data_IF_508284630261
#
_entry.id   IF_508284630261
#
_cell.length_a   1.000
_cell.length_b   1.000
_cell.length_c   1.000
_cell.angle_alpha   90.00
_cell.angle_beta   90.00
_cell.angle_gamma   90.00
#
_symmetry.space_group_name_H-M   'P 1'
#
loop_
_entity.id
_entity.type
_entity.pdbx_description
1 polymer ?
#
# COMPACT_ATOMS: atom_id res chain seq x y z
N UNK A 1 4.05 -9.68 7.76
CA UNK A 1 3.27 -8.98 6.63
C UNK A 1 2.36 -7.76 7.98
N UNK A 2 1.58 -7.75 8.61
CA UNK A 2 1.10 -6.21 9.36
C UNK A 2 2.19 -5.81 9.86
N UNK A 3 2.87 -6.15 10.79
CA UNK A 3 4.04 -5.75 11.33
C UNK A 3 5.44 -4.90 10.69
N UNK A 4 5.39 -5.40 9.08
CA UNK A 4 6.41 -5.15 8.28
C UNK A 4 5.95 -4.17 7.44
N UNK A 5 4.78 -4.13 7.18
CA UNK A 5 3.77 -2.88 6.86
C UNK A 5 3.50 -1.84 7.45
N UNK A 6 3.26 -1.73 8.51
CA UNK A 6 3.19 -0.78 9.56
C UNK A 6 4.57 0.28 9.96
N UNK A 7 5.61 -0.70 9.22
CA UNK A 7 7.06 -0.25 9.21
C UNK A 7 7.62 0.61 7.93
N UNK A 8 6.95 -0.23 7.00
CA UNK A 8 7.26 0.24 5.36
C UNK A 8 6.56 1.68 5.15
N UNK A 9 5.61 1.40 4.81
CA UNK A 9 4.42 2.30 4.82
C UNK A 9 4.98 3.63 5.41
N UNK A 10 5.07 4.03 6.23
CA UNK A 10 5.48 5.38 7.19
C UNK A 10 6.70 5.99 6.20
N UNK A 11 7.32 5.34 5.69
CA UNK A 11 8.68 5.51 5.49
C UNK A 11 8.55 6.50 3.92
N UNK A 12 7.74 6.29 2.82
CA UNK A 12 6.55 6.81 1.95
C UNK A 12 6.40 8.16 2.39
N UNK A 13 5.50 8.17 3.61
CA UNK A 13 5.14 9.38 4.25
C UNK A 13 5.99 10.45 4.88
N UNK A 14 7.14 9.79 5.32
CA UNK A 14 8.53 10.66 5.77
C UNK A 14 8.95 10.85 4.50
N UNK A 15 9.10 10.62 3.10
CA UNK A 15 9.77 11.01 2.31
C UNK A 15 8.87 12.32 1.77
N UNK A 16 7.70 12.07 1.67
CA UNK A 16 6.37 12.79 1.65
C UNK A 16 6.76 14.32 2.02
N UNK A 17 7.07 14.41 3.22
CA UNK A 17 7.08 15.43 4.30
C UNK A 17 8.41 16.13 4.28
N UNK A 18 9.76 15.46 3.68
CA UNK A 18 10.53 15.63 3.64
C UNK A 18 10.64 16.63 2.53
N UNK A 19 9.98 16.31 1.50
CA UNK A 19 9.92 17.07 0.40
C UNK A 19 8.95 18.25 0.12
N UNK A 20 7.80 18.04 1.12
CA UNK A 20 6.85 18.99 1.50
C UNK A 20 7.48 20.49 2.49
N UNK A 21 8.43 19.81 3.15
CA UNK A 21 9.38 21.07 3.92
C UNK A 21 9.98 21.63 2.83
N UNK A 22 11.05 21.13 2.12
CA UNK A 22 11.59 21.71 0.89
C UNK A 22 10.93 22.63 -0.54
N UNK A 23 9.25 22.13 -0.18
CA UNK A 23 8.48 22.91 -1.22
C UNK A 23 8.28 24.33 -0.59
N UNK A 24 8.56 24.61 0.07
CA UNK A 24 8.44 26.46 0.65
C UNK A 24 9.76 26.99 0.93
N UNK A 25 11.01 26.07 0.05
CA UNK A 25 11.96 27.16 -0.94
C UNK A 25 11.59 28.01 -1.92
N UNK A 26 12.69 29.35 -2.02
CA UNK A 26 12.22 30.04 -3.07
C UNK A 26 12.77 29.36 -4.36
N UNK A 27 13.51 28.99 -4.32
CA UNK A 27 13.47 27.93 -5.72
C UNK A 27 13.98 26.20 -5.14
N UNK A 28 12.85 25.52 -5.87
CA UNK A 28 12.91 24.30 -5.61
C UNK A 28 13.96 23.27 -5.62
N UNK A 29 14.33 22.94 -4.87
CA UNK A 29 15.93 21.82 -4.80
C UNK A 29 16.23 20.65 -5.53
N UNK A 30 15.29 20.24 -6.35
CA UNK A 30 15.05 19.59 -7.46
C UNK A 30 15.13 20.43 -8.72
N UNK A 31 15.27 21.61 -9.13
CA UNK A 31 14.79 22.10 -10.64
C UNK A 31 16.00 22.59 -11.11
N UNK A 32 17.69 22.80 -10.32
CA UNK A 32 18.33 22.89 -10.44
C UNK A 32 19.66 22.51 -10.34
N UNK A 33 20.49 22.67 -11.07
CA UNK A 33 21.96 21.24 -10.69
C UNK A 33 23.03 22.35 -10.40
N UNK A 34 22.80 23.45 -9.12
CA UNK A 34 23.69 24.43 -8.91
C UNK A 34 23.72 24.18 -7.32
N UNK A 35 23.37 23.50 -6.86
CA UNK A 35 23.56 22.66 -5.15
C UNK A 35 24.65 21.94 -4.97
N UNK A 36 25.25 22.16 -3.88
CA UNK A 36 26.01 21.44 -3.45
C UNK A 36 26.72 19.72 -3.50
N UNK A 37 25.23 19.16 -3.67
CA UNK A 37 24.90 17.77 -3.60
C UNK A 37 25.05 17.39 -5.22
N UNK A 38 25.07 18.08 -6.29
CA UNK A 38 24.62 18.16 -7.93
C UNK A 38 26.21 17.57 -8.14
N UNK A 39 26.70 17.09 -9.63
CA UNK A 39 27.39 16.14 -9.88
C UNK A 39 27.62 16.66 -11.54
N UNK A 40 28.49 17.15 -11.94
CA UNK A 40 29.14 17.41 -13.17
C UNK A 40 28.05 17.05 -14.18
N UNK A 41 27.90 15.76 -14.36
CA UNK A 41 26.70 14.98 -14.96
C UNK A 41 25.26 15.23 -14.74
N UNK A 42 24.70 16.66 -13.86
CA UNK A 42 23.49 16.73 -13.92
C UNK A 42 23.33 18.03 -14.95
N UNK A 43 21.87 17.52 -15.57
CA UNK A 43 21.47 18.56 -16.25
C UNK A 43 20.23 18.92 -15.54
N UNK A 44 20.00 20.73 -15.59
CA UNK A 44 18.98 21.12 -15.54
C UNK A 44 17.90 21.71 -16.44
N UNK A 45 16.75 21.11 -16.96
CA UNK A 45 15.93 21.69 -18.00
C UNK A 45 15.65 23.07 -17.86
N UNK A 46 16.32 24.21 -18.19
CA UNK A 46 16.04 25.44 -18.47
C UNK A 46 15.14 25.72 -19.56
N UNK A 47 13.99 26.04 -19.87
CA UNK A 47 13.20 26.87 -20.53
C UNK A 47 13.72 28.27 -21.51
N UNK A 48 14.97 28.41 -21.15
CA UNK A 48 15.69 29.77 -21.70
C UNK A 48 16.39 29.80 -22.63
N UNK A 49 17.22 28.85 -22.84
CA UNK A 49 18.23 29.13 -23.88
C UNK A 49 18.27 27.96 -25.19
N UNK A 50 17.86 28.06 -26.43
CA UNK A 50 17.74 27.40 -27.39
C UNK A 50 18.54 26.05 -27.26
N UNK A 51 17.58 24.55 -27.29
CA UNK A 51 18.21 23.32 -27.79
C UNK A 51 19.66 23.19 -27.44
N UNK A 52 19.74 22.69 -26.14
CA UNK A 52 21.20 22.32 -25.99
C UNK A 52 21.15 20.92 -26.49
N UNK A 53 21.63 20.71 -28.28
CA UNK A 53 21.55 19.45 -28.83
C UNK A 53 22.06 18.59 -27.51
N UNK A 54 21.09 17.78 -27.66
CA UNK A 54 21.05 15.89 -27.46
C UNK A 54 22.11 15.72 -27.54
N UNK A 55 23.69 15.93 -27.86
CA UNK A 55 24.49 15.29 -28.72
C UNK A 55 25.39 14.45 -27.79
N UNK A 56 24.90 12.97 -27.53
CA UNK A 56 25.73 11.77 -27.02
C UNK A 56 26.41 11.89 -25.63
N UNK A 57 25.36 12.31 -24.59
CA UNK A 57 25.42 12.00 -23.19
C UNK A 57 24.84 10.99 -22.41
N UNK A 58 25.14 9.91 -22.94
CA UNK A 58 24.22 8.24 -22.02
C UNK A 58 24.74 8.47 -21.00
N UNK A 59 25.13 8.83 -19.99
CA UNK A 59 25.42 9.15 -18.93
C UNK A 59 24.99 10.22 -18.22
N UNK A 60 24.20 11.22 -18.32
CA UNK A 60 23.33 12.10 -17.51
C UNK A 60 22.61 12.09 -16.79
N UNK A 61 22.43 12.80 -15.87
CA UNK A 61 21.48 12.74 -14.52
C UNK A 61 21.01 13.89 -14.33
N UNK A 62 19.16 13.73 -14.04
CA UNK A 62 18.68 15.14 -13.90
C UNK A 62 18.41 15.53 -12.24
N UNK A 63 18.57 16.53 -12.57
CA UNK A 63 18.42 17.67 -11.27
C UNK A 63 17.33 16.62 -9.90
N UNK A 64 16.54 16.34 -10.37
CA UNK A 64 15.39 15.42 -9.68
C UNK A 64 16.32 14.05 -8.75
N UNK A 65 16.44 13.25 -9.96
CA UNK A 65 17.66 12.04 -9.62
C UNK A 65 18.22 12.28 -8.41
N UNK A 66 19.40 13.07 -8.63
CA UNK A 66 20.23 13.63 -7.87
C UNK A 66 20.07 14.53 -6.54
N UNK A 67 18.82 15.03 -6.67
CA UNK A 67 18.42 15.13 -5.50
C UNK A 67 17.54 13.99 -4.74
N UNK A 68 17.00 13.35 -5.23
CA UNK A 68 16.29 12.00 -4.70
C UNK A 68 17.31 11.38 -4.13
N UNK A 69 18.67 10.64 -4.91
CA UNK A 69 19.67 9.97 -4.28
C UNK A 69 20.51 10.44 -3.56
N UNK A 70 20.96 11.68 -4.06
CA UNK A 70 22.14 11.79 -3.23
C UNK A 70 21.90 12.97 -2.47
N UNK A 71 21.05 13.85 -2.35
CA UNK A 71 20.20 15.25 -1.22
C UNK A 71 19.45 14.33 -0.08
N UNK A 72 18.47 13.95 -0.74
CA UNK A 72 17.12 13.55 0.29
C UNK A 72 17.78 12.08 0.98
N UNK A 73 17.65 10.81 0.09
CA UNK A 73 18.50 9.83 0.76
C UNK A 73 20.19 9.69 0.96
N UNK A 74 20.53 10.22 0.31
CA UNK A 74 22.35 10.16 0.13
C UNK A 74 22.40 7.97 -0.11
N UNK A 75 21.91 7.57 -0.81
CA UNK A 75 21.97 6.32 -1.09
C UNK A 75 23.57 6.01 -1.16
N UNK A 76 23.43 4.44 -0.47
CA UNK A 76 25.20 3.65 -0.32
C UNK A 76 25.34 2.91 -1.19
N UNK A 77 26.21 2.40 -1.42
CA UNK A 77 26.49 1.68 -2.36
C UNK A 77 25.72 0.29 -2.62
N UNK A 78 25.27 0.09 -1.24
CA UNK A 78 24.37 -1.70 -1.50
C UNK A 78 23.72 -1.71 0.09
N UNK A 79 23.20 -2.52 0.26
CA UNK A 79 22.11 -3.30 1.91
C UNK A 79 23.58 -3.44 2.71
N UNK A 80 24.74 -3.49 2.34
CA UNK A 80 25.64 -4.11 3.02
C UNK A 80 26.37 -3.21 3.89
N UNK A 81 26.26 -1.90 3.01
CA UNK A 81 26.73 -0.25 3.56
C UNK A 81 25.57 0.10 3.79
N UNK A 82 25.06 0.29 5.37
CA UNK A 82 23.99 0.88 5.84
C UNK A 82 24.12 2.32 6.35
N UNK A 83 25.02 2.46 6.07
CA UNK A 83 25.94 4.14 6.38
C UNK A 83 25.26 5.01 7.43
N UNK A 84 25.52 6.15 7.59
CA UNK A 84 24.53 6.79 8.35
C UNK A 84 23.21 7.53 8.51
N UNK A 85 22.85 7.62 10.22
CA UNK A 85 20.86 8.21 9.99
C UNK A 85 20.91 9.56 9.23
N UNK A 86 19.97 9.54 8.10
CA UNK A 86 20.04 10.85 8.31
C UNK A 86 18.93 11.64 9.01
N UNK A 87 19.04 12.45 9.50
CA UNK A 87 18.98 13.12 10.86
C UNK A 87 17.60 14.27 10.12
N UNK A 88 17.72 14.67 9.22
CA UNK A 88 16.22 15.43 8.49
C UNK A 88 15.62 14.10 8.41
N UNK A 89 15.31 12.76 7.70
CA UNK A 89 14.42 12.12 7.61
C UNK A 89 13.87 11.35 8.81
N UNK A 90 14.94 11.12 9.71
CA UNK A 90 14.49 10.89 11.41
C UNK A 90 13.55 11.76 11.66
N UNK A 91 13.28 13.31 11.89
CA UNK A 91 13.07 14.25 12.52
C UNK A 91 11.52 13.87 11.46
N UNK A 92 11.76 13.79 10.31
CA UNK A 92 10.05 13.65 9.44
C UNK A 92 9.56 12.46 9.95
N UNK A 93 10.03 11.06 10.29
CA UNK A 93 9.62 10.14 10.26
C UNK A 93 9.43 10.19 11.65
N UNK A 94 9.83 10.63 13.14
CA UNK A 94 9.01 11.26 14.16
C UNK A 94 7.94 11.97 14.16
N UNK A 95 7.52 13.17 13.32
CA UNK A 95 6.42 13.68 12.92
C UNK A 95 5.46 12.69 12.51
N UNK A 96 5.66 12.18 11.60
CA UNK A 96 4.79 11.17 11.04
C UNK A 96 3.90 9.95 12.00
N UNK A 97 5.03 9.35 13.26
CA UNK A 97 4.29 9.25 13.82
C UNK A 97 3.75 9.12 15.05
N UNK A 98 4.45 10.41 15.24
CA UNK A 98 3.38 11.24 16.35
C UNK A 98 1.94 11.82 16.02
N UNK A 99 1.59 11.76 14.56
CA UNK A 99 0.38 12.44 13.32
C UNK A 99 -0.44 11.06 14.04
N UNK A 100 0.26 9.84 13.33
CA UNK A 100 -0.28 8.64 13.22
C UNK A 100 -0.68 7.97 14.59
N UNK A 101 0.32 8.15 15.81
CA UNK A 101 -0.42 8.02 17.07
C UNK A 101 -1.94 8.69 17.40
N UNK A 102 -1.58 10.17 17.31
CA UNK A 102 -2.82 11.04 17.43
C UNK A 102 -4.11 10.81 17.07
N UNK A 103 -3.75 10.10 15.87
CA UNK A 103 -4.89 10.36 14.90
C UNK A 103 -5.81 8.89 15.52
N UNK A 104 -5.03 8.08 15.80
CA UNK A 104 -5.47 6.74 15.84
C UNK A 104 -6.33 6.31 17.50
N UNK A 105 -5.68 7.48 18.57
CA UNK A 105 -5.18 6.98 19.90
C UNK A 105 -6.35 7.16 20.44
N UNK A 106 -7.87 7.03 19.67
CA UNK A 106 -9.17 6.50 20.52
C UNK A 106 -10.04 6.08 19.50
N UNK A 107 -8.84 5.05 18.52
CA UNK A 107 -9.41 4.52 17.50
C UNK A 107 -10.67 5.06 16.91
N UNK A 108 -11.65 3.95 15.93
CA UNK A 108 -12.16 4.42 15.06
C UNK A 108 -13.35 5.78 15.38
N UNK A 109 -13.10 6.27 16.53
CA UNK A 109 -13.91 7.00 17.03
C UNK A 109 -12.86 8.95 16.93
N UNK A 110 -11.97 8.41 16.95
CA UNK A 110 -10.96 9.66 16.58
C UNK A 110 -10.53 9.58 14.57
N UNK A 111 -10.15 8.77 14.23
CA UNK A 111 -9.84 8.36 12.68
C UNK A 111 -11.50 8.42 12.12
N UNK A 112 -12.39 8.16 12.72
CA UNK A 112 -13.76 8.63 11.84
C UNK A 112 -13.84 10.17 11.32
N UNK A 113 -13.53 10.97 12.74
CA UNK A 113 -13.44 12.23 12.38
C UNK A 113 -12.20 13.01 11.35
N UNK A 114 -11.38 12.35 11.48
CA UNK A 114 -10.27 12.88 11.07
C UNK A 114 -10.04 12.48 9.39
N UNK A 115 -10.49 11.15 9.33
CA UNK A 115 -10.87 10.97 7.82
C UNK A 115 -12.07 11.24 7.24
N UNK A 116 -12.92 12.77 7.25
CA UNK A 116 -13.07 13.49 6.72
C UNK A 116 -12.75 14.51 5.85
N UNK A 117 -11.71 14.87 6.39
CA UNK A 117 -10.72 15.59 5.94
C UNK A 117 -9.40 14.86 5.04
N UNK A 118 -8.82 14.35 5.57
CA UNK A 118 -7.77 13.21 4.76
C UNK A 118 -8.18 12.22 4.04
N UNK A 119 -9.83 12.12 3.89
CA UNK A 119 -9.99 11.23 2.63
C UNK A 119 -10.71 11.94 1.40
N UNK A 120 -11.05 13.23 1.71
CA UNK A 120 -11.96 13.77 0.96
C UNK A 120 -11.15 14.78 0.59
N UNK A 121 -9.98 15.67 0.98
CA UNK A 121 -9.21 16.65 0.38
C UNK A 121 -8.36 16.07 -0.85
N UNK A 122 -7.88 14.59 -0.78
CA UNK A 122 -7.13 14.36 -1.87
C UNK A 122 -7.65 14.06 -3.71
N UNK A 123 -8.94 13.47 -2.99
CA UNK A 123 -9.77 13.91 -4.31
C UNK A 123 -10.00 15.62 -4.87
N UNK A 124 -10.19 16.21 -3.73
CA UNK A 124 -10.32 18.16 -4.31
C UNK A 124 -8.61 18.10 -5.25
N UNK A 125 -7.55 17.29 -4.20
CA UNK A 125 -6.45 18.01 -4.88
C UNK A 125 -6.59 16.98 -6.58
N UNK A 126 -6.20 15.91 -6.69
CA UNK A 126 -6.28 15.23 -7.81
C UNK A 126 -7.79 15.65 -8.69
N UNK A 127 -8.51 16.44 -8.28
CA UNK A 127 -9.17 17.30 -9.55
C UNK A 127 -8.42 18.46 -10.06
N UNK A 128 -7.62 19.28 -9.26
CA UNK A 128 -7.43 20.55 -9.39
C UNK A 128 -5.84 19.87 -9.92
N UNK A 129 -5.47 18.92 -10.28
CA UNK A 129 -4.25 18.46 -10.53
C UNK A 129 -4.69 18.09 -11.97
N UNK A 130 -5.24 17.28 -11.86
CA UNK A 130 -6.26 16.74 -13.29
C UNK A 130 -6.46 18.04 -14.37
N UNK A 131 -7.50 19.15 -13.97
CA UNK A 131 -7.54 20.08 -14.58
C UNK A 131 -6.14 21.15 -14.75
N UNK A 132 -5.36 21.13 -14.04
CA UNK A 132 -4.09 21.06 -14.54
C UNK A 132 -2.88 20.28 -15.29
N UNK A 133 -2.93 19.32 -15.33
CA UNK A 133 -2.49 17.85 -16.18
C UNK A 133 -2.88 18.41 -17.65
N UNK A 134 -4.17 18.77 -17.92
CA UNK A 134 -4.92 18.34 -19.23
C UNK A 134 -4.64 20.00 -19.48
N UNK A 135 -4.67 20.69 -19.00
CA UNK A 135 -3.99 21.96 -19.81
C UNK A 135 -2.72 22.10 -20.20
N UNK A 136 -1.84 21.28 -19.62
CA UNK A 136 -0.36 21.57 -20.05
C UNK A 136 -0.54 21.03 -21.50
N UNK A 137 0.64 21.66 -22.03
CA UNK A 137 0.72 21.25 -23.20
C UNK A 137 1.59 19.95 -23.45
N UNK A 138 1.10 18.61 -24.89
CA UNK A 138 1.40 17.87 -24.53
C UNK A 138 0.38 16.96 -23.94
N UNK A 139 0.09 17.33 -22.60
CA UNK A 139 -0.76 16.46 -22.14
C UNK A 139 -1.76 15.24 -23.18
N UNK A 140 -2.06 15.48 -24.21
CA UNK A 140 -2.90 14.71 -24.64
C UNK A 140 -1.83 13.69 -25.57
N UNK A 141 -1.24 13.65 -25.54
CA UNK A 141 0.16 12.47 -25.46
C UNK A 141 0.33 11.71 -24.67
N UNK A 142 0.60 12.02 -23.35
CA UNK A 142 0.44 11.45 -22.45
C UNK A 142 -1.24 10.62 -22.27
N UNK A 143 -2.21 11.23 -22.28
CA UNK A 143 -3.56 10.35 -22.34
C UNK A 143 -4.36 9.45 -23.39
N UNK A 144 -3.19 9.45 -24.22
CA UNK A 144 -3.28 8.64 -25.50
C UNK A 144 -2.06 7.66 -25.11
N UNK A 145 -1.32 7.73 -24.69
CA UNK A 145 -0.17 6.67 -24.43
C UNK A 145 -0.77 6.14 -23.16
N UNK A 146 -1.93 6.43 -22.19
CA UNK A 146 -2.02 5.30 -21.31
C UNK A 146 -3.77 4.63 -21.91
N UNK A 147 -4.19 4.75 -22.66
CA UNK A 147 -5.26 4.58 -23.30
C UNK A 147 -5.60 3.78 -24.31
N UNK A 148 -4.15 3.63 -25.05
CA UNK A 148 -4.83 3.14 -26.47
C UNK A 148 -4.63 1.76 -26.28
N UNK A 149 -5.51 1.59 -26.87
CA UNK A 149 -5.87 0.13 -26.66
C UNK A 149 -4.96 -1.24 -27.59
N UNK A 150 -4.16 -1.64 -27.62
CA UNK A 150 -2.87 -2.61 -27.93
C UNK A 150 -3.36 -4.33 -27.59
N UNK A 151 -4.75 -4.82 -28.37
CA UNK A 151 -4.90 -5.91 -27.91
C UNK A 151 -3.95 -7.21 -28.18
N UNK A 152 -2.62 -6.68 -28.81
CA UNK A 152 -2.03 -8.06 -28.66
C UNK A 152 -1.36 -8.45 -27.30
N UNK A 153 -1.50 -6.97 -26.22
CA UNK A 153 -0.91 -7.87 -24.53
C UNK A 153 -2.03 -8.48 -23.90
N UNK A 154 -3.56 -8.64 -24.65
CA UNK A 154 -4.53 -9.26 -23.62
C UNK A 154 -3.85 -10.91 -23.95
N UNK A 155 -3.14 -10.99 -24.96
CA UNK A 155 -2.42 -12.53 -25.15
C UNK A 155 -2.17 -13.11 -24.35
N UNK A 156 -0.88 -11.80 -23.72
CA UNK A 156 -0.01 -12.25 -22.74
C UNK A 156 -0.58 -12.63 -21.04
N UNK A 157 -0.29 -13.60 -20.78
CA UNK A 157 -0.86 -14.08 -19.18
C UNK A 157 -0.33 -13.10 -18.47
N UNK A 158 0.97 -12.82 -18.18
CA UNK A 158 1.97 -11.51 -17.56
C UNK A 158 0.49 -10.54 -17.12
N UNK A 159 -0.11 -9.91 -18.35
CA UNK A 159 -1.30 -8.65 -17.94
C UNK A 159 -2.36 -8.87 -17.22
N UNK A 160 -3.06 -10.71 -17.35
CA UNK A 160 -4.04 -10.93 -16.37
C UNK A 160 -3.41 -11.15 -15.06
N UNK A 161 -2.50 -11.56 -14.94
CA UNK A 161 -1.50 -11.96 -13.16
C UNK A 161 -1.41 -10.07 -12.97
N UNK A 162 -0.62 -9.33 -13.24
CA UNK A 162 -0.26 -8.29 -12.61
C UNK A 162 -1.90 -7.24 -12.70
N UNK A 163 -2.93 -7.65 -13.45
CA UNK A 163 -3.96 -7.01 -13.25
C UNK A 163 -4.79 -7.69 -11.93
N UNK A 164 -4.73 -9.21 -12.12
CA UNK A 164 -5.43 -9.74 -10.70
C UNK A 164 -4.72 -8.84 -9.15
N UNK A 165 -3.12 -9.14 -9.37
CA UNK A 165 -2.28 -8.52 -8.31
C UNK A 165 -2.82 -6.79 -7.47
N UNK A 166 -3.22 -6.40 -8.77
CA UNK A 166 -3.26 -4.91 -8.65
C UNK A 166 -4.76 -4.82 -7.76
N UNK A 167 -5.45 -5.36 -8.39
CA UNK A 167 -7.04 -5.85 -7.48
C UNK A 167 -6.61 -6.32 -5.95
N UNK A 168 -5.68 -7.19 -5.90
CA UNK A 168 -5.82 -7.83 -4.29
C UNK A 168 -5.17 -6.67 -3.78
N UNK A 169 -3.91 -6.25 -4.00
CA UNK A 169 -2.95 -4.88 -3.49
C UNK A 169 -3.97 -3.63 -3.34
N UNK A 170 -4.84 -3.23 -4.02
CA UNK A 170 -5.74 -1.76 -3.94
C UNK A 170 -6.64 -1.99 -2.84
N UNK A 171 -7.71 -3.40 -3.18
CA UNK A 171 -8.24 -3.62 -2.02
C UNK A 171 -7.94 -4.20 -0.63
N UNK A 172 -6.81 -3.93 -0.35
CA UNK A 172 -6.04 -4.78 1.09
C UNK A 172 -7.04 -6.28 1.07
N UNK A 173 -7.33 -7.06 -0.01
CA UNK A 173 -7.83 -8.20 0.61
C UNK A 173 -6.96 -9.30 0.79
N UNK A 174 -7.34 -10.28 1.71
CA UNK A 174 -6.70 -11.33 2.37
C UNK A 174 -5.09 -11.00 3.45
N UNK A 175 -5.63 -9.84 4.29
CA UNK A 175 -4.97 -8.82 5.21
C UNK A 175 -5.71 -8.99 6.16
N UNK A 176 -6.88 -8.56 6.19
CA UNK A 176 -7.98 -8.21 7.54
C UNK A 176 -8.64 -6.92 7.59
N UNK A 177 -7.88 -5.33 7.12
CA UNK A 177 -8.40 -4.53 6.88
C UNK A 177 -9.82 -4.38 7.04
N UNK A 178 -10.55 -4.85 5.59
CA UNK A 178 -12.18 -4.77 5.30
C UNK A 178 -13.05 -5.59 6.41
N UNK A 179 -12.28 -6.43 6.99
CA UNK A 179 -12.87 -7.60 8.24
C UNK A 179 -12.63 -6.62 9.67
N UNK A 180 -11.99 -5.45 10.13
CA UNK A 180 -11.82 -4.94 10.95
C UNK A 180 -12.53 -3.98 10.97
N UNK A 181 -12.31 -2.85 9.87
CA UNK A 181 -13.83 -1.99 9.28
C UNK A 181 -15.10 -2.25 9.63
N UNK A 182 -15.35 -3.18 9.29
CA UNK A 182 -16.82 -3.98 8.95
C UNK A 182 -17.29 -4.10 10.44
N UNK A 183 -16.17 -4.71 11.53
CA UNK A 183 -16.95 -5.12 12.97
C UNK A 183 -17.09 -4.32 13.46
N UNK A 184 -17.21 -2.78 12.95
CA UNK A 184 -17.50 -1.65 13.64
C UNK A 184 -18.74 -1.76 13.21
N UNK A 185 -19.05 -1.82 12.14
CA UNK A 185 -20.53 -1.68 11.74
C UNK A 185 -21.58 -2.10 12.31
N UNK A 186 -22.69 -1.19 12.39
CA UNK A 186 -24.14 -1.77 13.10
C UNK A 186 -24.58 -3.25 12.26
N UNK A 187 -25.23 -4.04 13.23
CA UNK A 187 -25.40 -5.26 12.47
C UNK A 187 -26.22 -5.82 11.46
N UNK A 188 -27.53 -4.50 11.05
CA UNK A 188 -27.98 -4.52 9.94
C UNK A 188 -27.67 -3.39 9.20
N UNK A 189 -26.32 -2.70 8.98
CA UNK A 189 -26.08 -2.24 7.89
C UNK A 189 -26.06 -2.81 6.70
N UNK A 190 -26.30 -2.26 5.44
CA UNK A 190 -26.46 -3.02 4.30
C UNK A 190 -24.54 -2.65 3.48
N UNK A 191 -24.02 -4.12 4.16
CA UNK A 191 -22.90 -4.12 4.09
C UNK A 191 -22.91 -3.78 2.07
N UNK A 192 -23.53 -5.24 1.91
CA UNK A 192 -23.74 -5.06 0.29
C UNK A 192 -23.47 -3.79 -0.71
N UNK A 193 -24.46 -2.80 -0.15
CA UNK A 193 -24.63 -1.72 -0.71
C UNK A 193 -22.80 -0.86 -0.98
N UNK A 194 -22.33 -1.36 0.47
CA UNK A 194 -21.18 -0.68 0.87
C UNK A 194 -20.09 -1.02 -0.19
N UNK A 195 -19.91 -2.53 -0.17
CA UNK A 195 -18.92 -2.61 -0.82
C UNK A 195 -19.02 -2.81 -2.47
N UNK A 196 -20.12 -2.55 -3.20
CA UNK A 196 -20.33 -1.88 -4.46
C UNK A 196 -19.97 -0.36 -4.46
N UNK A 197 -20.14 0.46 -3.67
CA UNK A 197 -19.63 1.57 -3.99
C UNK A 197 -17.98 1.77 -3.14
N UNK A 198 -17.44 1.22 -2.54
CA UNK A 198 -16.21 0.94 -2.13
C UNK A 198 -15.50 0.45 -3.52
N UNK A 199 -15.85 -0.65 -4.65
CA UNK A 199 -15.38 -0.85 -5.52
C UNK A 199 -15.63 -0.23 -6.35
N UNK A 200 -16.53 0.40 -6.64
CA UNK A 200 -16.80 1.33 -7.92
C UNK A 200 -15.69 2.26 -7.36
N UNK A 201 -15.88 3.48 -6.05
CA UNK A 201 -15.20 4.53 -5.94
C UNK A 201 -13.52 4.00 -5.88
N UNK A 202 -13.01 3.37 -5.52
CA UNK A 202 -11.99 3.17 -5.79
C UNK A 202 -10.91 2.38 -6.59
N UNK A 203 -11.91 1.99 -7.81
CA UNK A 203 -11.23 1.65 -9.52
C UNK A 203 -11.61 2.88 -10.32
N UNK A 204 -12.38 3.57 -9.51
CA UNK A 204 -12.82 4.97 -10.85
C UNK A 204 -11.70 6.23 -10.48
N UNK A 205 -11.80 5.89 -8.66
CA UNK A 205 -10.02 6.84 -8.34
C UNK A 205 -8.84 6.40 -9.02
N UNK A 206 -8.07 5.51 -9.17
CA UNK A 206 -7.20 4.78 -9.75
C UNK A 206 -7.30 5.10 -11.61
N UNK A 207 -8.52 5.22 -12.04
CA UNK A 207 -8.68 5.42 -13.34
C UNK A 207 -8.33 7.10 -13.74
N UNK A 208 -8.78 7.94 -12.57
CA UNK A 208 -8.81 9.66 -13.11
C UNK A 208 -7.72 9.72 -12.15
N UNK A 209 -7.19 9.27 -11.56
CA UNK A 209 -5.16 9.24 -10.79
C UNK A 209 -4.50 9.28 -12.53
N UNK A 210 -5.10 7.86 -13.32
CA UNK A 210 -3.80 7.48 -14.34
C UNK A 210 -4.54 8.70 -15.14
N UNK A 211 -5.18 9.21 -16.03
CA UNK A 211 -5.64 10.77 -16.05
C UNK A 211 -4.69 12.15 -15.97
N UNK A 212 -4.29 12.14 -14.38
CA UNK A 212 -3.60 12.96 -13.52
C UNK A 212 -2.26 13.17 -13.92
N UNK A 213 -1.67 11.03 -14.22
CA UNK A 213 -0.40 11.22 -13.50
C UNK A 213 -0.02 11.39 -15.36
N UNK A 214 -0.36 10.43 -16.37
CA UNK A 214 -0.27 10.85 -17.45
C UNK A 214 -0.36 12.14 -18.38
N UNK A 215 -1.31 12.88 -18.27
CA UNK A 215 -0.94 14.02 -18.77
C UNK A 215 0.12 14.92 -18.59
N UNK A 216 0.55 14.92 -16.79
CA UNK A 216 1.74 15.27 -16.26
C UNK A 216 3.20 14.87 -17.03
N UNK A 217 3.50 13.36 -17.28
CA UNK A 217 4.34 12.85 -17.49
C UNK A 217 3.77 13.34 -19.36
N UNK A 218 3.09 13.47 -20.25
CA UNK A 218 3.12 13.86 -21.52
C UNK A 218 3.71 15.04 -21.42
N UNK A 219 3.37 15.78 -20.59
CA UNK A 219 3.60 17.33 -20.82
C UNK A 219 5.67 17.27 -20.73
N UNK A 220 6.06 16.07 -19.49
CA UNK A 220 7.19 16.13 -19.02
C UNK A 220 8.25 15.69 -20.51
N UNK A 221 7.49 14.79 -21.08
CA UNK A 221 8.06 14.13 -22.64
C UNK A 221 7.82 15.26 -23.52
N UNK A 222 6.97 16.15 -23.47
CA UNK A 222 7.24 17.09 -24.87
C UNK A 222 7.81 18.38 -24.59
N UNK A 223 8.05 18.58 -23.01
CA UNK A 223 9.17 19.50 -23.14
C UNK A 223 10.89 19.40 -23.36
N UNK A 224 10.80 17.75 -23.02
CA UNK A 224 12.43 17.09 -22.57
C UNK A 224 12.32 16.22 -24.11
N UNK A 225 11.37 16.42 -25.14
CA UNK A 225 11.64 16.26 -26.33
C UNK A 225 11.69 14.26 -26.55
N UNK A 226 11.71 13.53 -25.33
CA UNK A 226 11.71 12.33 -24.91
C UNK A 226 10.37 11.52 -25.04
N UNK A 227 10.49 10.12 -25.79
CA UNK A 227 9.14 9.34 -25.64
C UNK A 227 9.09 9.04 -24.57
N UNK A 228 7.54 8.89 -24.00
CA UNK A 228 6.85 9.02 -22.43
C UNK A 228 7.27 7.72 -22.03
N UNK A 229 8.06 6.64 -22.14
CA UNK A 229 7.84 4.87 -21.57
C UNK A 229 9.46 5.07 -21.20
N UNK A 230 10.50 6.39 -21.34
CA UNK A 230 11.55 6.81 -20.99
C UNK A 230 11.70 7.90 -18.94
N UNK A 231 9.84 8.21 -19.56
CA UNK A 231 9.83 9.18 -18.59
C UNK A 231 9.58 8.41 -17.21
N UNK A 232 8.72 7.71 -17.94
CA UNK A 232 7.96 6.78 -16.89
C UNK A 232 8.26 5.81 -15.69
N UNK A 233 8.94 6.51 -14.32
CA UNK A 233 9.80 5.25 -13.90
C UNK A 233 8.21 4.65 -13.07
N UNK A 234 9.10 3.68 -12.12
CA UNK A 234 8.39 2.83 -11.37
C UNK A 234 8.20 3.04 -9.94
N UNK A 235 6.74 2.25 -8.98
CA UNK A 235 7.60 2.13 -7.57
C UNK A 235 7.31 4.14 -6.94
N UNK A 236 8.46 4.09 -5.98
CA UNK A 236 9.17 5.68 -5.33
C UNK A 236 9.82 6.79 -6.34
N UNK A 237 10.33 5.94 -7.55
CA UNK A 237 10.97 6.84 -8.22
C UNK A 237 10.06 7.76 -9.33
N UNK A 238 8.48 7.56 -9.27
CA UNK A 238 7.40 8.23 -9.86
C UNK A 238 7.13 9.32 -9.72
N UNK A 239 6.95 9.06 -8.11
CA UNK A 239 6.59 9.89 -6.53
C UNK A 239 7.56 10.78 -6.50
N UNK A 240 8.59 10.66 -6.70
CA UNK A 240 9.75 11.44 -6.32
C UNK A 240 10.89 12.01 -6.94
N UNK A 241 10.83 11.25 -8.23
CA UNK A 241 11.65 11.96 -9.42
C UNK A 241 10.93 12.61 -10.52
N UNK A 242 9.96 11.45 -11.15
CA UNK A 242 9.93 12.07 -12.22
C UNK A 242 8.63 13.24 -12.04
N UNK A 243 7.76 12.77 -11.09
CA UNK A 243 6.82 13.91 -10.73
C UNK A 243 7.25 15.05 -10.25
N UNK A 244 8.45 15.29 -9.32
CA UNK A 244 8.91 16.61 -9.05
C UNK A 244 9.38 17.71 -10.25
N UNK A 245 10.23 16.65 -10.90
CA UNK A 245 10.49 17.02 -12.17
C UNK A 245 9.78 17.64 -13.14
N UNK A 246 8.63 17.41 -13.07
CA UNK A 246 7.72 17.43 -14.15
C UNK A 246 7.05 18.96 -13.37
N UNK A 247 7.18 18.99 -12.19
CA UNK A 247 6.40 20.09 -11.40
C UNK A 247 7.26 21.22 -11.44
N UNK A 248 8.61 21.05 -11.17
CA UNK A 248 9.77 21.81 -11.62
C UNK A 248 9.58 23.21 -12.78
N UNK A 249 9.23 22.27 -13.89
CA UNK A 249 9.10 22.48 -15.34
C UNK A 249 7.85 23.64 -15.56
N UNK A 250 6.79 23.62 -14.41
CA UNK A 250 5.53 24.57 -14.35
C UNK A 250 5.84 25.74 -14.41
N UNK A 251 4.91 26.67 -14.35
CA UNK A 251 4.70 27.99 -13.64
C UNK A 251 3.94 27.95 -11.99
N UNK A 252 4.80 28.39 -11.75
CA UNK A 252 4.22 28.63 -9.54
C UNK A 252 4.69 27.03 -9.33
N UNK A 253 5.63 26.39 -9.93
CA UNK A 253 6.13 25.02 -8.84
C UNK A 253 5.73 24.39 -7.65
N UNK A 254 6.30 25.62 -6.48
CA UNK A 254 5.67 25.36 -5.11
C UNK A 254 4.32 25.19 -5.07
N UNK A 255 3.39 25.93 -5.69
CA UNK A 255 1.94 25.30 -5.56
C UNK A 255 2.05 24.28 -5.60
N UNK A 256 2.14 23.78 -7.14
CA UNK A 256 1.89 22.47 -7.40
C UNK A 256 2.47 21.28 -6.33
N UNK A 257 3.81 21.65 -6.28
CA UNK A 257 4.46 20.45 -5.26
C UNK A 257 3.83 20.75 -3.82
N UNK A 258 3.63 21.16 -3.16
CA UNK A 258 2.65 21.49 -1.93
C UNK A 258 1.48 20.62 -2.08
N UNK A 259 0.57 21.15 -2.85
CA UNK A 259 -0.20 20.08 -3.25
C UNK A 259 -0.38 18.74 -3.52
N UNK A 260 0.53 18.22 -4.73
CA UNK A 260 1.08 17.11 -4.49
C UNK A 260 1.62 16.32 -3.08
N UNK A 261 2.58 16.52 -2.34
CA UNK A 261 2.80 16.05 -1.77
C UNK A 261 2.28 15.72 -0.32
N UNK A 262 1.21 17.27 0.30
CA UNK A 262 0.27 16.99 0.80
C UNK A 262 -0.50 15.81 0.78
N UNK A 263 -1.31 15.81 -1.04
CA UNK A 263 -2.24 14.46 -1.37
C UNK A 263 -1.40 13.35 -0.89
N UNK A 264 0.06 13.30 -1.14
CA UNK A 264 0.40 11.71 -1.09
C UNK A 264 0.65 11.33 0.75
N UNK A 265 0.79 12.48 1.53
CA UNK A 265 0.68 12.33 2.98
C UNK A 265 -0.58 12.27 3.42
N UNK A 266 -1.74 12.33 2.99
CA UNK A 266 -2.97 12.34 3.38
C UNK A 266 -3.57 10.75 3.00
N UNK A 267 -3.05 10.72 1.65
CA UNK A 267 -3.61 9.18 1.25
C UNK A 267 -3.01 8.32 2.18
N UNK A 268 -1.36 8.38 2.31
CA UNK A 268 -0.47 7.74 3.40
C UNK A 268 -1.22 7.50 4.59
N UNK A 269 -1.41 8.65 4.85
CA UNK A 269 -2.08 8.24 6.61
C UNK A 269 -3.31 7.70 6.55
N UNK A 270 -4.12 7.71 5.88
CA UNK A 270 -5.31 7.15 5.97
C UNK A 270 -5.12 5.41 5.60
N UNK A 271 -4.30 4.91 4.71
CA UNK A 271 -3.93 3.67 5.19
C UNK A 271 -2.99 3.07 6.07
N UNK A 272 -2.09 3.71 6.63
CA UNK A 272 -1.43 3.37 7.72
C UNK A 272 -2.59 3.53 9.23
N UNK A 273 -3.63 4.48 8.94
CA UNK A 273 -4.41 4.18 10.12
C UNK A 273 -4.84 2.98 10.23
N UNK A 274 -5.19 2.49 9.05
CA UNK A 274 -6.11 1.22 8.97
C UNK A 274 -5.27 0.11 9.48
N UNK A 275 -3.95 0.08 9.23
CA UNK A 275 -3.38 -0.87 9.01
C UNK A 275 -3.02 -1.00 10.44
N UNK A 276 -2.51 0.21 11.40
CA UNK A 276 -2.87 0.02 12.36
C UNK A 276 -3.96 -0.53 13.54
N UNK A 277 -5.10 0.35 13.09
CA UNK A 277 -5.92 -0.32 13.58
C UNK A 277 -6.88 -1.92 13.80
N UNK A 278 -5.82 -2.43 12.39
CA UNK A 278 -6.26 -3.90 12.21
C UNK A 278 -5.16 -4.75 13.24
N UNK A 279 -3.91 -4.61 13.77
CA UNK A 279 -3.03 -4.71 14.68
C UNK A 279 -3.92 -4.70 16.04
N UNK A 280 -3.79 -3.01 16.12
CA UNK A 280 -4.52 -2.79 17.56
C UNK A 280 -6.49 -3.92 18.18
N UNK A 281 -6.93 -3.94 17.25
CA UNK A 281 -8.14 -4.32 16.80
C UNK A 281 -8.08 -5.71 17.19
N UNK A 282 -7.31 -6.49 16.52
CA UNK A 282 -7.03 -7.89 16.86
C UNK A 282 -6.29 -8.58 17.73
N UNK A 283 -5.42 -7.26 18.61
CA UNK A 283 -4.93 -7.39 19.85
C UNK A 283 -6.15 -7.66 20.62
N UNK A 284 -6.56 -6.34 21.25
CA UNK A 284 -7.42 -6.46 21.92
C UNK A 284 -8.65 -7.23 21.90
N UNK A 285 -9.10 -7.55 20.82
CA UNK A 285 -10.08 -8.93 20.79
C UNK A 285 -9.78 -10.36 21.45
N UNK A 286 -8.41 -10.51 21.28
CA UNK A 286 -7.72 -11.83 21.56
C UNK A 286 -7.37 -11.51 23.40
N UNK A 287 -7.37 -10.07 23.93
CA UNK A 287 -7.47 -10.22 25.32
C UNK A 287 -8.04 -8.95 26.28
N UNK A 288 -9.47 -9.17 25.88
CA UNK A 288 -10.40 -8.11 26.39
C UNK A 288 -10.66 -8.00 27.85
N UNK A 289 -10.71 -8.81 28.37
CA UNK A 289 -10.30 -8.47 29.88
C UNK A 289 -9.24 -7.73 30.73
N UNK A 290 -8.33 -7.34 29.56
CA UNK A 290 -7.03 -6.75 30.04
C UNK A 290 -7.01 -5.60 29.09
N UNK A 291 -6.90 -5.69 27.97
CA UNK A 291 -6.45 -4.25 27.19
C UNK A 291 -7.90 -3.77 26.90
N UNK A 292 -9.02 -4.08 27.02
CA UNK A 292 -10.10 -2.73 26.96
C UNK A 292 -10.64 -2.07 28.33
N UNK A 293 -9.64 -2.20 28.88
CA UNK A 293 -9.62 -0.89 30.22
C UNK A 293 -9.32 0.26 29.49
N UNK A 294 -9.63 1.19 30.51
CA UNK A 294 -9.90 2.89 30.26
C UNK A 294 -8.07 3.49 30.00
N UNK A 295 -7.27 3.58 29.38
CA UNK A 295 -6.19 4.00 28.98
C UNK A 295 -5.13 3.04 28.11
N UNK A 296 -5.29 1.47 28.37
CA UNK A 296 -4.08 0.73 28.13
C UNK A 296 -4.66 0.40 26.71
N UNK A 297 -5.29 0.39 25.80
CA UNK A 297 -5.76 0.77 24.24
C UNK A 297 -4.54 1.85 23.77
N UNK A 298 -4.61 3.37 24.31
CA UNK A 298 -3.31 4.05 24.20
C UNK A 298 -2.03 3.95 24.31
N UNK A 299 -1.72 3.26 25.76
CA UNK A 299 -0.44 2.68 25.82
C UNK A 299 0.19 1.85 25.26
N UNK A 300 -0.89 0.80 24.82
CA UNK A 300 -0.40 -0.45 23.88
C UNK A 300 -0.12 -0.01 22.31
N UNK A 301 -0.79 1.32 21.80
CA UNK A 301 -0.89 1.73 20.70
C UNK A 301 0.74 2.47 20.70
N UNK A 302 0.84 3.24 21.68
CA UNK A 302 2.03 3.98 22.28
C UNK A 302 3.44 3.36 21.92
N UNK A 303 3.33 1.88 22.45
CA UNK A 303 4.22 0.73 22.69
C UNK A 303 4.42 0.14 21.43
N UNK A 304 3.28 -0.08 20.59
CA UNK A 304 3.49 -0.42 19.38
C UNK A 304 4.24 0.37 18.08
N UNK A 305 3.60 1.62 18.25
CA UNK A 305 3.98 2.73 17.48
C UNK A 305 5.20 2.94 17.56
N UNK A 306 6.24 2.73 18.76
CA UNK A 306 7.32 3.09 19.20
C UNK A 306 8.22 1.98 19.16
N UNK A 307 7.83 0.97 18.68
CA UNK A 307 8.47 -0.31 18.20
C UNK A 307 8.74 -0.52 16.60
N UNK A 308 7.63 -0.04 16.27
CA UNK A 308 7.92 0.30 14.91
C UNK A 308 8.57 0.99 14.53
N UNK A 309 8.54 2.71 14.73
CA UNK A 309 9.92 3.82 14.79
C UNK A 309 11.06 3.42 14.78
N UNK A 310 11.03 2.70 15.98
CA UNK A 310 12.50 2.02 16.22
C UNK A 310 12.97 1.43 15.00
N UNK A 311 12.06 -0.05 14.77
CA UNK A 311 12.26 -0.72 13.42
C UNK A 311 12.63 0.11 12.46
N UNK A 312 11.51 0.95 12.02
CA UNK A 312 11.71 1.96 10.69
C UNK A 312 13.38 3.35 10.94
N UNK A 313 14.23 2.63 11.77
CA UNK A 313 15.20 3.49 12.24
C UNK A 313 16.09 2.88 10.55
N UNK A 314 16.16 1.63 10.59
CA UNK A 314 17.43 1.21 9.58
C UNK A 314 16.61 1.37 8.20
N UNK A 315 15.82 1.72 7.88
CA UNK A 315 14.99 2.84 6.65
C UNK A 315 15.47 3.96 6.15
N UNK A 316 15.75 4.61 7.45
CA UNK A 316 15.86 6.24 7.54
C UNK A 316 17.51 6.49 7.22
N UNK A 317 18.33 4.94 7.04
CA UNK A 317 19.76 5.57 7.12
C UNK A 317 20.21 5.63 5.31
N UNK A 318 21.33 6.00 4.79
CA UNK A 318 21.65 5.95 3.35
C UNK A 318 21.67 4.44 2.98
N UNK A 319 21.78 3.26 3.57
CA UNK A 319 21.34 1.71 2.99
C UNK A 319 20.05 1.55 3.09
N UNK A 320 19.01 2.82 3.51
CA UNK A 320 17.79 2.82 4.27
C UNK A 320 17.04 2.33 2.96
N UNK A 321 17.22 2.41 1.45
CA UNK A 321 16.21 1.99 0.29
C UNK A 321 16.28 0.93 -0.28
N UNK A 322 17.09 -0.14 0.22
CA UNK A 322 17.56 -1.43 -0.31
C UNK A 322 17.01 -1.98 0.64
N UNK A 323 16.86 -1.48 1.95
CA UNK A 323 15.99 -2.59 3.10
C UNK A 323 14.53 -1.93 2.92
N UNK A 324 14.15 -1.18 2.93
CA UNK A 324 12.90 -0.33 2.45
C UNK A 324 12.47 -1.30 0.62
N UNK A 325 12.88 -1.70 -0.35
CA UNK A 325 13.03 -2.47 -0.91
C UNK A 325 12.51 -3.93 -0.60
N UNK A 326 13.16 -4.65 -0.18
CA UNK A 326 14.22 -5.84 0.14
C UNK A 326 11.89 -6.36 1.67
N UNK A 327 11.73 -5.01 2.24
CA UNK A 327 10.41 -5.40 2.75
C UNK A 327 9.83 -5.09 1.93
N UNK A 328 9.42 -4.43 1.21
CA UNK A 328 8.18 -4.25 0.27
C UNK A 328 7.95 -5.58 -0.79
N UNK A 329 8.96 -5.74 -1.66
CA UNK A 329 9.21 -6.64 -2.23
C UNK A 329 8.49 -7.95 -2.06
N UNK A 330 9.49 -8.56 -0.42
CA UNK A 330 9.13 -9.90 -0.57
C UNK A 330 7.91 -10.13 0.82
N UNK A 331 7.66 -8.91 2.26
CA UNK A 331 7.21 -9.02 3.33
C UNK A 331 5.91 -8.48 3.11
N UNK A 332 5.81 -7.59 2.04
CA UNK A 332 4.30 -6.51 1.94
C UNK A 332 3.82 -7.30 0.71
N UNK A 333 4.17 -7.63 -0.66
CA UNK A 333 3.84 -7.91 -1.23
C UNK A 333 4.45 -9.33 -2.55
N UNK A 334 3.61 -9.39 -3.48
CA UNK A 334 4.05 -10.42 -4.42
C UNK A 334 3.12 -11.77 -3.05
N UNK A 335 3.67 -12.51 -3.27
CA UNK A 335 3.65 -14.32 -3.19
C UNK A 335 2.70 -14.29 -1.36
N UNK A 336 3.43 -13.35 -0.66
CA UNK A 336 2.80 -13.41 0.79
C UNK A 336 0.96 -13.23 0.56
N UNK A 337 0.63 -12.03 0.49
CA UNK A 337 -0.68 -11.59 0.29
C UNK A 337 -1.32 -12.95 -0.56
N UNK A 338 -1.07 -13.30 -1.78
CA UNK A 338 -1.74 -14.14 -2.30
C UNK A 338 -1.46 -15.39 -1.69
N UNK A 339 -0.92 -15.75 -1.23
CA UNK A 339 -1.39 -17.10 -0.48
C UNK A 339 -1.78 -16.91 0.45
N UNK A 340 -1.83 -16.02 1.27
CA UNK A 340 -3.58 -15.35 2.59
C UNK A 340 -4.68 -15.58 1.93
N UNK A 341 -4.55 -14.83 0.81
CA UNK A 341 -5.87 -14.96 0.06
C UNK A 341 -5.91 -16.51 -0.15
N UNK A 342 -5.33 -17.44 -0.68
CA UNK A 342 -6.09 -18.58 -1.38
C UNK A 342 -6.23 -19.42 -0.16
N UNK A 343 -5.61 -19.04 1.06
CA UNK A 343 -6.31 -19.50 2.60
C UNK A 343 -7.56 -18.96 3.13
N UNK A 344 -7.79 -17.67 3.12
CA UNK A 344 -8.85 -17.15 3.43
C UNK A 344 -10.23 -17.27 2.17
N UNK A 345 -9.91 -17.59 1.18
CA UNK A 345 -11.22 -18.01 -0.06
C UNK A 345 -11.56 -19.48 -0.19
N UNK A 346 -10.65 -20.18 -0.15
CA UNK A 346 -10.34 -21.46 0.38
C UNK A 346 -11.83 -21.88 1.92
N UNK A 347 -11.03 -21.20 2.66
CA UNK A 347 -11.92 -21.18 4.13
C UNK A 347 -13.31 -20.98 4.21
N UNK A 348 -13.24 -19.74 3.68
CA UNK A 348 -14.78 -18.90 3.43
C UNK A 348 -15.48 -19.94 2.58
N UNK A 349 -14.75 -20.01 1.20
CA UNK A 349 -15.58 -20.92 0.10
C UNK A 349 -16.21 -22.46 0.83
N UNK A 350 -15.29 -23.14 1.13
CA UNK A 350 -15.59 -24.40 1.35
C UNK A 350 -15.63 -25.05 2.91
N UNK A 351 -14.23 -24.53 3.59
CA UNK A 351 -14.67 -25.23 5.14
C UNK A 351 -15.97 -24.73 5.90
N UNK A 352 -16.21 -23.11 5.97
CA UNK A 352 -17.47 -22.42 6.29
C UNK A 352 -18.56 -22.59 5.47
N UNK A 353 -18.23 -22.44 4.23
CA UNK A 353 -19.41 -22.70 3.25
C UNK A 353 -20.13 -21.76 2.63
N UNK A 354 -20.02 -21.43 1.71
CA UNK A 354 -20.23 -20.48 0.84
C UNK A 354 -22.07 -20.13 1.06
N UNK A 355 -22.99 -20.97 1.25
CA UNK A 355 -24.46 -21.26 1.56
C UNK A 355 -24.07 -20.53 2.84
N UNK A 356 -24.10 -20.85 3.89
CA UNK A 356 -23.84 -20.27 5.46
C UNK A 356 -23.64 -18.63 5.02
N UNK A 357 -22.64 -18.17 4.36
CA UNK A 357 -22.35 -16.42 3.90
C UNK A 357 -23.61 -15.97 3.55
N UNK A 358 -23.97 -16.57 2.12
CA UNK A 358 -25.21 -15.98 1.91
C UNK A 358 -26.30 -15.73 2.88
N UNK A 359 -26.74 -16.97 4.16
CA UNK A 359 -27.92 -16.59 4.69
C UNK A 359 -27.65 -15.52 6.06
N UNK A 360 -25.89 -15.84 6.31
CA UNK A 360 -25.92 -14.52 7.24
C UNK A 360 -26.12 -13.15 6.59
N UNK A 361 -25.42 -12.92 5.18
CA UNK A 361 -26.14 -11.49 4.73
C UNK A 361 -27.05 -11.68 4.35
N UNK A 362 -28.20 -12.09 4.04
CA UNK A 362 -29.34 -12.28 3.80
C UNK A 362 -29.77 -11.64 5.36
N UNK A 363 -29.78 -12.40 6.76
CA UNK A 363 -30.20 -11.94 8.23
C UNK A 363 -29.64 -10.63 8.52
N UNK A 364 -28.83 -10.48 8.34
CA UNK A 364 -27.91 -8.65 8.14
C UNK A 364 -28.78 -8.08 7.49
N UNK A 365 -28.95 -7.88 6.36
CA UNK A 365 -29.32 -7.03 5.52
C UNK A 365 -30.80 -6.93 4.78
N UNK A 366 -31.45 -7.98 5.06
CA UNK A 366 -33.04 -8.17 4.42
C UNK A 366 -33.18 -8.36 2.97
N UNK A 367 -31.86 -9.00 2.27
CA UNK A 367 -31.91 -9.27 0.84
C UNK A 367 -30.96 -10.01 0.69
N UNK A 368 -31.54 -11.15 -0.27
CA UNK A 368 -30.65 -12.38 -0.68
C UNK A 368 -29.30 -11.73 -1.71
N UNK A 369 -28.35 -11.93 -1.76
CA UNK A 369 -26.91 -11.55 -2.51
C UNK A 369 -27.50 -12.52 -4.07
N UNK A 370 -27.04 -11.50 -4.88
CA UNK A 370 -26.82 -12.53 -6.08
C UNK A 370 -26.47 -14.02 -6.15
N UNK A 371 -27.14 -15.06 -6.81
CA UNK A 371 -26.47 -15.92 -6.95
C UNK A 371 -25.10 -16.22 -7.62
N UNK A 372 -24.94 -15.05 -8.19
CA UNK A 372 -23.50 -14.95 -8.90
C UNK A 372 -22.00 -15.36 -7.90
N UNK A 373 -22.79 -14.03 -7.22
CA UNK A 373 -21.55 -14.18 -5.86
C UNK A 373 -21.52 -15.28 -5.29
N UNK A 374 -22.07 -15.78 -4.65
CA UNK A 374 -21.69 -17.63 -4.18
C UNK A 374 -21.37 -18.38 -5.12
N UNK A 375 -21.72 -18.04 -6.54
CA UNK A 375 -20.61 -19.04 -7.28
C UNK A 375 -18.95 -18.43 -7.25
N UNK A 376 -19.06 -16.95 -7.51
CA UNK A 376 -17.29 -16.69 -6.99
C UNK A 376 -17.03 -16.81 -5.75
N UNK A 377 -17.42 -16.87 -4.58
CA UNK A 377 -16.80 -17.32 -3.16
C UNK A 377 -16.29 -18.46 -3.26
N UNK A 378 -16.95 -19.59 -4.05
CA UNK A 378 -17.07 -21.03 -3.82
C UNK A 378 -16.24 -21.36 -4.93
N UNK A 379 -16.00 -20.86 -6.18
CA UNK A 379 -15.13 -21.35 -7.45
C UNK A 379 -14.32 -20.17 -7.57
N UNK A 380 -14.80 -19.33 -8.22
CA UNK A 380 -14.22 -18.08 -9.07
C UNK A 380 -13.24 -17.63 -8.11
N UNK A 381 -12.85 -17.06 -6.94
CA UNK A 381 -12.36 -16.41 -6.01
C UNK A 381 -10.92 -17.30 -6.07
N UNK A 382 -11.14 -18.81 -5.07
CA UNK A 382 -10.24 -19.40 -4.99
C UNK A 382 -9.00 -19.96 -6.01
N UNK A 383 -10.11 -20.07 -7.13
CA UNK A 383 -9.42 -20.36 -8.14
C UNK A 383 -8.51 -19.34 -8.78
N UNK A 384 -9.32 -18.04 -8.91
CA UNK A 384 -8.06 -16.81 -9.14
C UNK A 384 -7.22 -16.95 -8.61
N UNK A 385 -6.90 -16.93 -7.25
CA UNK A 385 -6.18 -16.65 -6.12
C UNK A 385 -5.22 -17.71 -5.97
N UNK A 386 -5.75 -18.61 -6.41
CA UNK A 386 -4.69 -19.91 -6.50
C UNK A 386 -3.69 -19.71 -7.81
N UNK A 387 -4.60 -19.66 -8.72
CA UNK A 387 -3.65 -19.76 -9.97
C UNK A 387 -2.96 -18.71 -9.90
N UNK A 388 -3.08 -17.42 -9.56
CA UNK A 388 -2.43 -16.17 -9.68
C UNK A 388 -0.81 -16.39 -8.26
N UNK A 389 -1.34 -17.36 -7.17
CA UNK A 389 -0.67 -17.61 -6.59
C UNK A 389 0.61 -18.71 -6.81
N UNK A 390 0.17 -19.46 -7.82
CA UNK A 390 1.35 -20.18 -8.40
C UNK A 390 2.07 -19.74 -9.61
N UNK A 391 1.55 -18.78 -10.43
CA UNK A 391 1.87 -18.01 -11.24
C UNK A 391 3.18 -16.89 -10.69
N UNK A 392 2.74 -16.48 -9.59
CA UNK A 392 4.00 -15.66 -8.51
C UNK A 392 5.23 -16.16 -8.22
N UNK A 393 4.65 -17.35 -8.04
CA UNK A 393 6.26 -18.65 -7.65
C UNK A 393 6.87 -19.03 -9.04
N UNK A 394 6.73 -19.11 -9.87
CA UNK A 394 6.70 -19.27 -11.28
C UNK A 394 7.94 -18.57 -12.16
N UNK A 395 7.26 -17.14 -11.89
CA UNK A 395 7.51 -16.15 -12.69
C UNK A 395 8.31 -15.48 -11.72
N UNK A 396 8.94 -15.61 -10.33
CA UNK A 396 9.60 -15.13 -9.89
C UNK A 396 11.27 -14.93 -10.19
N UNK A 397 10.97 -12.91 -10.08
CA UNK A 397 12.56 -12.79 -10.38
C UNK A 397 13.46 -11.66 -9.57
N UNK A 398 14.58 -12.39 -9.08
CA UNK A 398 15.63 -12.02 -7.72
C UNK A 398 15.26 -10.14 -8.30
N UNK A 399 14.82 -9.92 -7.02
CA UNK A 399 15.06 -8.36 -6.81
C UNK A 399 16.40 -8.38 -6.91
N UNK A 400 16.77 -6.54 -7.84
CA UNK A 400 17.86 -5.88 -8.08
C UNK A 400 17.12 -4.33 -8.17
N UNK A 401 18.12 -3.68 -7.91
CA UNK A 401 18.26 -1.96 -7.93
C UNK A 401 18.61 -1.11 -8.80
N UNK A 402 17.68 -0.81 -9.60
CA UNK A 402 18.39 0.23 -10.66
C UNK A 402 19.08 -0.79 -11.68
N UNK A 403 19.02 -2.37 -12.17
CA UNK A 403 19.35 -2.64 -12.93
C UNK A 403 20.73 -2.84 -12.40
N UNK A 404 21.69 -2.42 -11.72
CA UNK A 404 23.12 -1.81 -11.42
C UNK A 404 23.88 -2.97 -10.29
N UNK A 405 22.81 -2.88 -9.09
CA UNK A 405 23.22 -3.63 -7.49
C UNK A 405 21.98 -4.71 -7.91
N UNK A 406 22.87 -5.73 -7.64
CA UNK A 406 22.09 -7.23 -7.64
C UNK A 406 22.16 -7.48 -5.97
N UNK A 407 21.70 -7.60 -5.48
CA UNK A 407 21.12 -8.15 -3.62
C UNK A 407 22.07 -9.78 -3.17
N UNK A 408 22.69 -9.48 -2.15
CA UNK A 408 23.71 -10.70 -1.95
C UNK A 408 22.87 -11.84 -1.31
N UNK A 409 22.94 -12.94 -1.73
CA UNK A 409 22.66 -14.01 -1.26
C UNK A 409 21.83 -14.10 0.24
N UNK A 410 22.31 -13.70 1.11
CA UNK A 410 21.91 -13.57 2.77
C UNK A 410 20.64 -12.69 2.77
N UNK A 411 20.33 -11.33 1.72
CA UNK A 411 19.24 -10.69 1.77
C UNK A 411 18.43 -11.15 0.95
N UNK A 412 18.29 -11.91 0.32
CA UNK A 412 17.18 -12.93 -0.99
C UNK A 412 16.80 -13.94 0.57
N UNK A 413 17.68 -14.90 1.58
CA UNK A 413 16.96 -15.66 2.39
C UNK A 413 16.11 -15.00 3.30
N UNK A 414 16.75 -13.55 4.04
CA UNK A 414 15.87 -12.83 4.29
C UNK A 414 14.78 -12.69 4.26
N UNK A 415 14.63 -12.11 2.82
CA UNK A 415 13.27 -11.85 2.18
C UNK A 415 12.41 -12.88 2.25
N UNK A 416 13.02 -14.46 1.96
CA UNK A 416 12.37 -15.37 1.76
C UNK A 416 11.87 -15.60 3.28
N UNK A 417 12.60 -15.77 4.38
CA UNK A 417 12.49 -15.86 5.72
C UNK A 417 11.19 -15.21 5.93
N UNK A 418 10.81 -13.76 6.18
CA UNK A 418 10.29 -12.61 6.04
C UNK A 418 8.73 -13.39 5.25
N UNK A 419 8.93 -13.43 4.19
CA UNK A 419 7.67 -13.55 3.73
C UNK A 419 6.91 -15.20 4.73
N UNK A 420 7.77 -16.79 4.06
CA UNK A 420 7.53 -17.62 4.83
C UNK A 420 6.93 -17.28 6.36
N UNK A 421 7.10 -16.00 7.37
CA UNK A 421 6.56 -16.03 8.75
C UNK A 421 6.08 -15.91 9.06
N UNK A 422 5.01 -15.29 8.16
CA UNK A 422 3.35 -15.23 7.49
C UNK A 422 2.45 -16.13 6.83
N UNK A 423 3.25 -17.14 5.55
CA UNK A 423 2.70 -18.24 5.13
C UNK A 423 2.52 -19.05 6.28
N UNK A 424 3.53 -19.97 6.74
CA UNK A 424 3.69 -20.96 8.14
C UNK A 424 2.50 -20.55 8.50
N UNK A 425 2.24 -19.34 9.25
CA UNK A 425 1.50 -19.08 10.49
C UNK A 425 -0.04 -19.86 10.25
N UNK A 426 -0.68 -19.88 9.36
CA UNK A 426 -1.43 -20.43 9.07
C UNK A 426 -1.84 -22.43 9.34
N UNK A 427 -1.02 -22.65 8.09
CA UNK A 427 -0.90 -24.29 8.29
C UNK A 427 -0.26 -24.57 9.80
N UNK A 428 0.44 -23.94 10.35
CA UNK A 428 1.53 -23.88 11.49
C UNK A 428 0.19 -23.74 12.80
N UNK A 429 -0.50 -23.01 13.03
CA UNK A 429 -1.19 -22.75 14.41
C UNK A 429 -2.28 -23.99 13.90
N UNK A 430 -3.28 -24.18 12.49
CA UNK A 430 -3.76 -25.49 12.18
C UNK A 430 -3.19 -26.59 12.65
N UNK A 431 -2.02 -27.20 12.50
CA UNK A 431 -1.69 -28.00 12.98
C UNK A 431 -1.31 -28.42 14.45
N UNK A 432 -1.11 -27.42 15.20
CA UNK A 432 -0.90 -27.62 16.46
C UNK A 432 -2.35 -27.57 17.40
N UNK A 433 -3.64 -26.78 16.31
CA UNK A 433 -4.97 -26.93 17.10
C UNK A 433 -5.30 -28.31 16.92
N UNK A 434 -4.87 -28.89 16.18
CA UNK A 434 -5.46 -30.65 15.42
C UNK A 434 -4.69 -31.31 16.25
N UNK A 435 -3.18 -31.09 16.78
CA UNK A 435 -2.48 -31.86 17.76
C UNK A 435 -3.40 -31.50 19.47
N UNK A 436 -3.43 -30.74 19.56
CA UNK A 436 -4.06 -30.04 21.18
C UNK A 436 -5.26 -30.74 21.92
N UNK A 437 -6.10 -30.53 20.66
CA UNK A 437 -7.74 -30.88 20.71
C UNK A 437 -7.64 -32.45 20.94
N UNK A 438 -8.37 -32.81 21.76
CA UNK A 438 -8.40 -34.38 22.47
C UNK A 438 -9.74 -34.87 21.45
N UNK A 439 -9.16 -36.17 20.91
CA UNK A 439 -10.37 -37.00 20.13
C UNK A 439 -9.88 -37.34 19.01
N UNK A 440 -10.51 -38.19 18.51
CA UNK A 440 -9.94 -39.32 17.05
C UNK A 440 -10.00 -38.15 16.07
N UNK A 441 -9.30 -38.41 15.09
CA UNK A 441 -9.62 -37.41 13.67
C UNK A 441 -10.75 -37.27 12.96
N UNK A 442 -11.70 -38.17 13.19
CA UNK A 442 -12.77 -37.67 12.64
C UNK A 442 -14.03 -36.71 13.22
N UNK A 443 -13.48 -37.12 15.02
CA UNK A 443 -13.89 -36.12 15.55
C UNK A 443 -13.06 -34.82 16.14
N UNK A 444 -12.14 -34.84 15.98
CA UNK A 444 -11.59 -33.91 16.07
C UNK A 444 -12.06 -32.65 14.70
N UNK A 445 -12.07 -32.71 13.59
CA UNK A 445 -12.45 -32.75 12.30
C UNK A 445 -13.99 -32.20 12.29
N UNK A 446 -14.90 -32.98 12.89
CA UNK A 446 -16.14 -32.61 13.36
C UNK A 446 -16.19 -31.43 13.99
N UNK A 447 -15.59 -31.40 15.07
CA UNK A 447 -15.25 -30.28 16.33
C UNK A 447 -14.97 -29.09 15.35
N UNK A 448 -13.85 -29.18 14.66
CA UNK A 448 -13.21 -27.80 14.14
C UNK A 448 -13.96 -27.35 13.33
N UNK A 449 -14.91 -27.42 12.51
CA UNK A 449 -15.93 -27.51 11.37
C UNK A 449 -16.94 -27.44 12.62
N UNK A 450 -17.74 -27.49 13.83
CA UNK A 450 -18.68 -27.11 14.68
C UNK A 450 -18.52 -26.22 15.68
N UNK A 451 -17.44 -25.47 15.85
CA UNK A 451 -16.96 -24.57 16.50
C UNK A 451 -17.34 -23.41 16.37
N UNK A 452 -17.85 -23.23 14.93
CA UNK A 452 -18.64 -22.41 14.60
C UNK A 452 -19.60 -22.34 14.19
N UNK A 453 -21.02 -23.67 14.23
CA UNK A 453 -22.10 -24.06 14.30
C UNK A 453 -22.92 -23.15 15.31
N UNK A 454 -22.76 -24.00 16.41
CA UNK A 454 -23.61 -23.47 18.09
C UNK A 454 -23.58 -21.54 18.13
N UNK A 455 -22.67 -21.14 17.88
CA UNK A 455 -23.14 -19.70 18.58
C UNK A 455 -24.06 -18.68 17.64
N UNK A 456 -24.77 -19.32 16.02
CA UNK A 456 -25.92 -18.39 16.10
C UNK A 456 -27.00 -18.84 16.34
N UNK A 457 -27.11 -20.60 16.55
CA UNK A 457 -28.76 -21.00 17.51
C UNK A 457 -28.52 -20.37 18.88
N UNK A 458 -28.01 -19.77 19.96
CA UNK A 458 -28.67 -19.19 20.77
C UNK A 458 -28.50 -17.77 20.61
N UNK A 459 -28.47 -17.01 20.14
CA UNK A 459 -28.81 -15.68 19.89
C UNK A 459 -30.26 -15.36 19.16
N UNK A 460 -30.82 -15.99 18.91
CA UNK A 460 -32.19 -15.79 18.46
C UNK A 460 -33.24 -15.87 20.33
N UNK A 461 -32.48 -16.44 21.34
CA UNK A 461 -33.50 -15.73 22.44
C UNK A 461 -33.05 -15.03 23.73
N UNK A 462 -31.85 -13.84 23.51
CA UNK A 462 -31.46 -13.18 24.26
C UNK A 462 -31.24 -11.59 23.75
N UNK A 463 -31.79 -10.86 24.49
CA UNK A 463 -32.01 -9.07 24.07
C UNK A 463 -30.95 -8.45 24.78
N UNK A 464 -29.77 -8.98 24.57
CA UNK A 464 -28.20 -8.19 24.85
C UNK A 464 -27.49 -9.31 24.67
N UNK A 465 -26.57 -8.76 23.96
CA UNK A 465 -25.03 -9.79 23.65
C UNK A 465 -24.29 -9.56 24.91
N UNK A 466 -24.29 -10.47 25.85
CA UNK A 466 -23.05 -11.00 26.87
C UNK A 466 -22.26 -12.20 25.92
N UNK A 467 -21.42 -11.28 25.49
CA UNK A 467 -20.06 -12.26 25.20
C UNK A 467 -19.30 -13.12 26.08
N UNK A 468 -19.47 -13.99 26.75
CA UNK A 468 -18.73 -14.94 27.74
C UNK A 468 -17.88 -15.88 26.87
N UNK A 469 -16.61 -15.65 26.50
CA UNK A 469 -16.02 -16.72 25.93
C UNK A 469 -15.37 -17.42 27.19
N UNK A 470 -15.14 -18.96 27.56
CA UNK A 470 -14.56 -20.07 28.14
C UNK A 470 -12.97 -19.56 28.58
#
# INVERSE_FOLDING_TARGET
MYFDDCITYPVILTWALFYLIFSFSYELPWASCTNYWNTDKCVSFSLGNGAVGWNNQTNSTSASTEFWEQRALSISGGIEEVGSIRWELLLCALVVWVACYFCIWKGVRSTGKVVYVTATFPYLMLLILLIRGLTLPGAMNGVVYYLYPEPSHLLDPQVWMEAGAQIFFSYSIGVGSLTVLGSYNPYYNNCYRDCLWLCLLNSCTSVVAGFAVFSVLGFMAEMQNTPIDQVAESGPGLAFVAYPQAIAMMPLPQLWAVCFFIMIILLGLDTQFVALEVVMTSVIDLFPKVLRKAGRRELLLLLFCFVCFCSQLVMVTEGGMFVFQLFDYYACNGACILCLCVFEAFALGWIFGAERMYDIIEDMTGVRPNWFFKQCWRYLTPLVSLVSFIYSMVDYQPLTFNRWYVYPTWAYTLGWLMALSSMILVPGVTLIKLATVPGTLPQVKGRFCRVFYTTCTQHKSQSKPVCNMP
#
